data_IF_740336063130
#
_entry.id   IF_740336063130
#
_cell.length_a   1.000
_cell.length_b   1.000
_cell.length_c   1.000
_cell.angle_alpha   90.00
_cell.angle_beta   90.00
_cell.angle_gamma   90.00
#
_symmetry.space_group_name_H-M   'P 1'
#
loop_
_entity.id
_entity.type
_entity.pdbx_description
1 polymer ?
#
# COMPACT_ATOMS: atom_id res chain seq x y z
N UNK A 1 21.84 -22.91 6.30
CA UNK A 1 20.92 -22.61 5.18
C UNK A 1 21.60 -21.35 4.51
N UNK A 2 21.56 -21.55 3.02
CA UNK A 2 22.32 -20.60 2.33
C UNK A 2 21.45 -19.43 2.12
N UNK A 3 20.86 -18.43 2.56
CA UNK A 3 20.25 -17.29 1.82
C UNK A 3 20.14 -16.89 0.86
N UNK A 4 19.18 -16.98 -0.02
CA UNK A 4 19.72 -17.07 -1.82
C UNK A 4 20.29 -14.99 -1.91
N UNK A 5 21.07 -15.00 -2.66
CA UNK A 5 22.23 -14.04 -2.69
C UNK A 5 21.28 -12.49 -3.22
N UNK A 6 19.90 -12.83 -3.89
CA UNK A 6 19.12 -11.91 -4.28
C UNK A 6 18.00 -11.67 -3.66
N UNK A 7 17.94 -12.32 -1.95
CA UNK A 7 16.85 -11.41 -1.43
C UNK A 7 17.17 -10.55 -0.88
N UNK A 8 16.14 -8.87 -0.59
CA UNK A 8 16.47 -8.16 0.18
C UNK A 8 16.33 -7.87 1.75
N UNK A 9 18.04 -7.91 2.18
CA UNK A 9 17.85 -7.83 3.90
C UNK A 9 16.99 -7.27 4.48
N UNK A 10 17.01 -6.06 3.74
CA UNK A 10 16.58 -4.95 4.98
C UNK A 10 14.73 -4.69 3.96
N UNK A 11 14.16 -4.56 5.45
CA UNK A 11 12.72 -4.55 5.19
C UNK A 11 11.59 -2.78 4.70
N UNK A 12 12.90 -1.94 4.99
CA UNK A 12 13.24 -0.89 4.34
C UNK A 12 13.16 -0.41 3.05
N UNK A 13 13.59 -1.28 2.50
CA UNK A 13 14.23 -0.82 0.81
C UNK A 13 12.93 -0.86 -0.11
N UNK A 14 12.46 0.48 -0.74
CA UNK A 14 11.56 -0.06 -1.70
C UNK A 14 11.84 -1.29 -3.03
N UNK A 15 11.17 -1.96 -3.23
CA UNK A 15 11.40 -2.80 -4.32
C UNK A 15 10.61 -2.61 -5.39
N UNK A 16 11.40 -3.08 -6.71
CA UNK A 16 10.40 -3.01 -7.67
C UNK A 16 9.42 -4.40 -7.59
N UNK A 17 8.03 -4.04 -8.42
CA UNK A 17 7.55 -5.14 -8.22
C UNK A 17 7.49 -6.50 -8.77
N UNK A 18 8.29 -6.59 -9.72
CA UNK A 18 9.04 -7.96 -10.72
C UNK A 18 10.01 -8.29 -9.98
N UNK A 19 10.66 -7.75 -9.45
CA UNK A 19 11.84 -8.40 -8.48
C UNK A 19 11.57 -8.52 -7.09
N UNK A 20 10.29 -8.46 -6.32
CA UNK A 20 9.79 -8.90 -5.28
C UNK A 20 9.49 -10.07 -4.89
N UNK A 21 8.72 -10.82 -6.13
CA UNK A 21 8.34 -12.07 -6.08
C UNK A 21 9.51 -13.03 -6.09
N UNK A 22 9.38 -13.92 -4.67
CA UNK A 22 10.50 -14.92 -4.66
C UNK A 22 9.87 -16.48 -3.71
N UNK A 23 9.03 -17.00 -4.73
CA UNK A 23 8.61 -18.21 -4.41
C UNK A 23 9.47 -19.21 -3.74
N UNK A 24 8.98 -20.02 -2.61
CA UNK A 24 9.78 -20.93 -1.71
C UNK A 24 9.73 -22.06 -2.81
N UNK A 25 8.86 -22.23 -3.84
CA UNK A 25 8.68 -23.42 -4.78
C UNK A 25 10.07 -22.78 -5.71
N UNK A 26 10.89 -23.59 -5.76
CA UNK A 26 12.09 -23.74 -7.19
C UNK A 26 11.41 -23.10 -8.60
N UNK A 27 10.42 -24.78 -8.87
CA UNK A 27 9.89 -24.85 -10.17
C UNK A 27 8.62 -23.36 -10.32
N UNK A 28 8.19 -22.37 -9.31
CA UNK A 28 7.32 -21.31 -9.73
C UNK A 28 8.34 -20.03 -9.80
N UNK A 29 9.39 -20.62 -9.51
CA UNK A 29 10.25 -19.02 -10.17
C UNK A 29 10.54 -18.84 -11.40
N UNK A 30 10.30 -19.50 -12.34
CA UNK A 30 10.37 -19.54 -13.62
C UNK A 30 8.56 -19.00 -14.45
N UNK A 31 7.98 -19.00 -13.06
CA UNK A 31 6.61 -18.14 -13.73
C UNK A 31 6.50 -17.13 -13.36
N UNK A 32 6.08 -15.98 -14.34
CA UNK A 32 5.75 -14.63 -14.73
C UNK A 32 4.86 -14.53 -13.12
N UNK A 33 5.33 -13.76 -12.47
CA UNK A 33 4.85 -13.16 -11.23
C UNK A 33 3.51 -12.77 -10.76
N UNK A 34 2.80 -12.16 -12.14
CA UNK A 34 1.54 -11.84 -12.52
C UNK A 34 1.09 -13.11 -11.97
N UNK A 35 1.05 -14.16 -12.90
CA UNK A 35 0.09 -15.31 -12.76
C UNK A 35 0.34 -15.86 -11.62
N UNK A 36 1.02 -15.34 -10.46
CA UNK A 36 1.09 -15.96 -8.69
C UNK A 36 0.39 -15.24 -8.13
N UNK A 37 0.29 -13.84 -8.09
CA UNK A 37 -0.58 -13.30 -7.73
C UNK A 37 -1.76 -12.77 -7.71
N UNK A 38 -2.16 -12.67 -6.53
CA UNK A 38 -4.38 -12.25 -7.32
C UNK A 38 -4.41 -11.53 -7.80
N UNK A 39 -4.92 -11.64 -8.86
CA UNK A 39 -5.79 -11.16 -10.54
C UNK A 39 -5.35 -9.39 -10.33
N UNK A 40 -5.66 -8.34 -9.38
CA UNK A 40 -5.43 -7.00 -9.34
C UNK A 40 -3.81 -7.10 -8.78
N UNK A 41 -3.46 -7.13 -8.24
CA UNK A 41 -2.31 -7.03 -7.24
C UNK A 41 -0.92 -6.76 -8.28
N UNK A 42 -0.61 -7.73 -9.73
CA UNK A 42 0.07 -7.16 -9.71
C UNK A 42 0.22 -5.60 -10.33
N UNK A 43 -0.38 -5.53 -11.33
CA UNK A 43 -0.55 -4.11 -11.99
C UNK A 43 -0.83 -2.77 -11.04
N UNK A 44 -1.69 -3.21 -10.18
CA UNK A 44 -1.74 -2.10 -8.58
C UNK A 44 -0.47 -2.05 -8.17
N UNK A 45 0.38 -3.03 -7.57
CA UNK A 45 1.65 -2.81 -7.71
C UNK A 45 2.74 -1.72 -8.46
N UNK A 46 2.56 -2.11 -9.76
CA UNK A 46 3.03 -1.20 -10.74
C UNK A 46 2.89 -0.16 -11.00
N UNK A 47 2.00 0.31 -10.68
CA UNK A 47 1.46 1.87 -10.77
C UNK A 47 1.18 2.37 -9.79
N UNK A 48 1.18 1.76 -8.59
CA UNK A 48 1.47 2.39 -7.49
C UNK A 48 3.32 2.47 -7.21
N UNK A 49 4.11 1.98 -7.80
CA UNK A 49 5.59 1.97 -8.28
C UNK A 49 5.66 2.99 -9.12
N UNK A 50 5.28 3.60 -9.92
CA UNK A 50 5.12 4.50 -11.25
C UNK A 50 4.65 5.85 -9.94
N UNK A 51 3.16 5.75 -9.91
CA UNK A 51 3.42 6.93 -9.13
C UNK A 51 4.44 7.80 -7.81
N UNK A 52 4.45 6.43 -6.73
CA UNK A 52 5.70 6.75 -6.14
C UNK A 52 7.25 7.84 -6.52
N UNK A 53 7.75 6.90 -7.68
CA UNK A 53 8.81 7.41 -8.25
C UNK A 53 8.51 8.76 -9.19
N UNK A 54 7.25 8.96 -9.50
CA UNK A 54 6.34 10.17 -10.07
C UNK A 54 6.49 10.95 -9.00
N UNK A 55 6.61 11.16 -7.81
CA UNK A 55 6.46 11.99 -6.83
C UNK A 55 5.17 12.17 -6.39
N UNK A 56 4.08 11.00 -6.92
CA UNK A 56 2.71 11.21 -6.41
C UNK A 56 1.93 12.24 -7.01
N UNK A 57 1.60 12.26 -8.44
CA UNK A 57 1.02 13.04 -9.06
C UNK A 57 -0.31 13.11 -9.20
N UNK A 58 -1.21 13.67 -8.99
CA UNK A 58 -2.88 13.82 -8.82
C UNK A 58 -2.96 13.42 -7.33
N UNK A 59 -2.52 13.31 -6.28
CA UNK A 59 -2.49 13.50 -4.89
C UNK A 59 -2.91 14.84 -4.31
N UNK A 60 -4.10 14.83 -3.85
CA UNK A 60 -3.70 16.35 -2.80
C UNK A 60 -2.93 16.51 -2.38
N UNK A 61 -2.88 18.23 -1.70
CA UNK A 61 -1.88 18.37 -1.27
C UNK A 61 -1.90 18.45 0.39
N UNK A 62 -2.94 17.74 0.53
CA UNK A 62 -2.67 16.59 2.06
C UNK A 62 -1.79 15.53 2.17
N UNK A 63 -2.55 14.31 0.80
CA UNK A 63 -2.27 13.49 0.71
C UNK A 63 -0.71 13.36 0.78
N UNK A 64 -0.11 14.17 -0.67
CA UNK A 64 1.18 14.57 -0.72
C UNK A 64 2.39 14.92 0.25
N UNK A 65 1.93 16.02 0.91
CA UNK A 65 2.51 16.05 2.46
C UNK A 65 2.23 15.01 3.45
N UNK A 66 1.55 14.39 4.14
CA UNK A 66 1.26 13.34 4.62
C UNK A 66 2.53 11.99 4.43
N UNK A 67 2.34 11.72 2.39
CA UNK A 67 3.15 10.61 2.38
C UNK A 67 4.49 10.85 2.29
N UNK A 68 4.95 12.22 2.12
CA UNK A 68 6.59 13.14 2.17
C UNK A 68 6.81 12.49 4.04
N UNK A 69 5.87 13.40 4.04
CA UNK A 69 6.45 13.16 6.36
C UNK A 69 6.70 12.20 6.29
N UNK A 70 5.45 10.91 6.29
CA UNK A 70 5.37 9.72 6.83
C UNK A 70 7.14 8.97 6.28
N UNK A 71 7.35 8.58 4.87
CA UNK A 71 8.41 7.72 4.07
C UNK A 71 9.35 8.83 3.51
N UNK A 72 9.45 9.77 3.80
CA UNK A 72 10.36 10.69 2.99
C UNK A 72 11.33 11.29 4.17
N UNK A 73 10.49 11.94 5.00
CA UNK A 73 11.39 12.83 6.62
C UNK A 73 11.82 11.40 7.51
N UNK A 74 13.17 12.35 7.88
CA UNK A 74 13.70 11.15 9.23
C UNK A 74 13.04 11.37 10.44
N UNK A 75 12.32 10.26 10.79
CA UNK A 75 11.49 10.34 12.08
C UNK A 75 12.66 10.05 13.07
N UNK A 76 12.79 10.45 14.50
CA UNK A 76 13.19 9.64 15.80
C UNK A 76 12.09 9.62 16.99
N UNK A 77 12.10 8.42 17.50
CA UNK A 77 11.46 8.12 18.23
C UNK A 77 12.65 7.90 19.76
N UNK A 78 12.24 8.52 21.16
CA UNK A 78 12.47 8.41 22.25
C UNK A 78 12.34 7.08 22.78
N UNK A 79 13.83 6.78 23.49
CA UNK A 79 13.61 4.90 23.76
C UNK A 79 13.47 5.50 25.25
N UNK A 80 13.28 4.51 26.54
CA UNK A 80 13.20 4.80 27.27
C UNK A 80 14.13 5.01 28.47
N UNK A 81 15.70 5.09 28.04
CA UNK A 81 16.34 5.72 28.36
C UNK A 81 16.92 7.04 28.32
N UNK A 82 15.73 7.81 27.26
CA UNK A 82 15.75 9.40 26.93
C UNK A 82 16.69 9.27 25.62
N UNK A 83 17.37 8.02 25.50
CA UNK A 83 17.90 8.04 23.74
C UNK A 83 17.61 8.33 22.47
N UNK A 84 17.81 9.00 21.72
CA UNK A 84 17.03 9.23 20.07
C UNK A 84 17.12 7.95 19.29
N UNK A 85 16.58 7.30 18.71
CA UNK A 85 16.57 5.93 17.44
C UNK A 85 16.14 6.57 16.33
N UNK A 86 16.69 6.21 15.10
CA UNK A 86 15.71 6.66 14.01
C UNK A 86 14.87 5.14 13.78
N UNK A 87 13.62 6.49 13.47
CA UNK A 87 12.53 5.29 13.02
C UNK A 87 12.38 4.96 11.62
N UNK A 88 11.76 4.36 11.22
CA UNK A 88 11.82 3.80 9.83
C UNK A 88 10.62 3.16 9.19
N UNK A 89 9.51 3.60 8.54
CA UNK A 89 8.20 2.94 8.88
C UNK A 89 8.51 1.43 7.44
N UNK A 90 8.61 0.01 7.65
CA UNK A 90 8.55 -1.13 6.76
C UNK A 90 8.15 -0.39 5.46
N UNK A 91 8.67 -0.90 4.33
CA UNK A 91 8.49 -0.80 2.96
C UNK A 91 6.86 -1.50 2.61
N UNK A 92 6.62 -2.23 3.18
CA UNK A 92 5.06 -3.19 3.03
C UNK A 92 3.80 -1.84 3.61
N UNK A 93 4.36 -1.52 4.91
CA UNK A 93 3.62 -0.32 5.46
C UNK A 93 3.36 0.77 4.92
N UNK A 94 4.26 1.27 3.89
CA UNK A 94 4.44 2.32 3.01
C UNK A 94 3.26 1.90 1.81
N UNK A 95 3.92 0.37 0.94
CA UNK A 95 2.74 0.27 -0.33
C UNK A 95 1.70 0.03 -0.06
N UNK A 96 1.50 -0.24 1.67
CA UNK A 96 -0.56 -0.61 1.56
C UNK A 96 -1.01 1.17 1.80
N UNK A 97 -0.35 1.70 2.18
CA UNK A 97 -0.69 2.84 2.64
C UNK A 97 -0.71 3.85 0.90
N UNK A 98 -0.05 3.79 0.79
CA UNK A 98 0.24 3.99 -0.79
C UNK A 98 -0.99 3.83 -1.76
N UNK A 99 -1.35 2.74 -1.81
CA UNK A 99 -2.09 1.77 -2.44
C UNK A 99 -3.63 2.29 -2.47
N UNK A 100 -3.97 2.26 -0.86
CA UNK A 100 -5.05 2.73 -0.65
C UNK A 100 -5.27 4.15 -1.18
N UNK A 101 -4.44 5.22 -0.76
CA UNK A 101 -4.60 6.72 -1.24
C UNK A 101 -4.52 6.65 -2.45
N UNK A 102 -3.73 5.88 -3.65
CA UNK A 102 -3.76 6.17 -5.08
C UNK A 102 -5.07 5.36 -5.64
N UNK A 103 -5.11 4.21 -5.24
CA UNK A 103 -7.25 3.74 -5.50
C UNK A 103 -7.87 4.59 -5.07
N UNK A 104 -8.02 5.34 -3.93
CA UNK A 104 -9.31 5.88 -3.52
C UNK A 104 -9.39 7.56 -4.21
N UNK A 105 -8.38 8.08 -3.88
CA UNK A 105 -8.24 9.38 -4.31
C UNK A 105 -7.86 9.72 -5.94
N UNK A 106 -6.67 9.10 -6.08
CA UNK A 106 -6.13 9.37 -7.93
C UNK A 106 -7.33 8.46 -8.70
N UNK A 107 -7.35 7.12 -8.67
CA UNK A 107 -7.93 6.51 -9.55
C UNK A 107 -9.52 6.43 -9.24
N UNK A 108 -9.79 6.74 -8.19
CA UNK A 108 -11.36 6.74 -7.43
C UNK A 108 -11.79 5.56 -8.15
N UNK A 109 -11.08 4.60 -7.49
CA UNK A 109 -11.83 3.33 -7.70
C UNK A 109 -13.04 3.16 -6.00
N UNK A 110 -14.53 3.69 -7.18
CA UNK A 110 -15.52 3.67 -6.01
C UNK A 110 -16.48 2.50 -5.86
N UNK A 111 -16.04 1.47 -6.99
CA UNK A 111 -16.86 0.73 -7.61
C UNK A 111 -16.14 -0.63 -7.91
N UNK A 112 -16.77 -1.97 -8.03
CA UNK A 112 -16.21 -3.15 -8.53
C UNK A 112 -15.83 -2.98 -10.06
N UNK A 113 -16.36 -1.94 -10.69
CA UNK A 113 -16.26 -1.90 -12.19
C UNK A 113 -14.66 -1.08 -12.39
N UNK A 114 -14.58 0.02 -11.60
CA UNK A 114 -13.10 0.82 -11.53
C UNK A 114 -12.32 0.10 -10.82
N UNK A 115 -12.47 -0.89 -10.36
CA UNK A 115 -11.55 -2.29 -9.96
C UNK A 115 -10.87 -3.53 -11.09
N UNK A 116 -12.14 -4.06 -11.52
CA UNK A 116 -11.78 -4.58 -12.77
C UNK A 116 -10.66 -4.20 -14.31
N UNK A 117 -10.84 -2.64 -14.14
CA UNK A 117 -9.40 -2.27 -15.03
C UNK A 117 -8.44 -2.59 -14.77
N UNK A 118 -7.95 -2.81 -13.45
CA UNK A 118 -6.48 -3.23 -12.91
C UNK A 118 -6.34 -5.13 -13.24
N UNK A 119 -7.59 -5.38 -13.59
CA UNK A 119 -7.47 -6.88 -13.86
C UNK A 119 -6.71 -7.48 -15.36
N UNK A 120 -5.05 -8.15 -14.82
CA UNK A 120 -4.42 -8.34 -15.64
C UNK A 120 -4.73 -10.12 -16.05
N UNK A 121 -5.10 -10.71 -15.47
CA UNK A 121 -5.78 -11.59 -15.89
C UNK A 121 -7.00 -12.28 -16.62
N UNK A 122 -7.38 -11.57 -16.82
CA UNK A 122 -8.80 -11.53 -17.08
C UNK A 122 -9.96 -12.30 -16.64
N UNK A 123 -9.50 -12.83 -15.58
CA UNK A 123 -10.52 -14.08 -14.61
C UNK A 123 -11.71 -13.48 -13.98
N UNK A 124 -10.99 -12.06 -13.93
CA UNK A 124 -12.24 -11.11 -12.55
C UNK A 124 -13.13 -10.46 -13.48
N UNK A 125 -14.74 -11.32 -13.09
CA UNK A 125 -15.83 -10.86 -13.37
C UNK A 125 -16.74 -9.97 -12.37
N UNK A 126 -17.42 -9.17 -13.18
CA UNK A 126 -18.44 -8.52 -12.16
C UNK A 126 -19.14 -8.97 -11.01
N UNK A 127 -19.54 -10.25 -11.39
CA UNK A 127 -20.65 -11.33 -10.57
C UNK A 127 -19.80 -11.72 -9.22
N UNK A 128 -18.45 -11.86 -9.23
CA UNK A 128 -17.74 -12.06 -7.68
C UNK A 128 -17.77 -10.88 -6.77
N UNK A 129 -18.81 -10.33 -7.41
CA UNK A 129 -18.54 -8.67 -6.01
C UNK A 129 -20.16 -8.59 -6.00
N UNK A 130 -20.87 -8.71 -4.83
CA UNK A 130 -22.21 -8.65 -4.52
C UNK A 130 -22.62 -7.38 -4.05
N UNK A 131 -21.82 -6.00 -3.93
CA UNK A 131 -21.81 -4.83 -2.63
C UNK A 131 -21.01 -4.03 -4.16
N UNK A 132 -22.23 -2.59 -4.00
CA UNK A 132 -21.76 -2.20 -4.68
C UNK A 132 -20.75 -0.34 -4.13
N UNK A 133 -20.27 -0.59 -2.75
CA UNK A 133 -19.48 0.31 -2.00
C UNK A 133 -18.68 -0.16 -1.85
N UNK A 134 -17.35 0.90 -1.98
CA UNK A 134 -15.84 0.56 -1.94
C UNK A 134 -15.44 -0.36 -0.97
N UNK A 135 -14.34 -1.61 -0.80
CA UNK A 135 -14.28 -2.68 -0.34
C UNK A 135 -12.61 -2.74 0.11
N UNK A 136 -11.53 -2.52 0.75
CA UNK A 136 -10.09 -2.14 0.36
C UNK A 136 -9.73 -3.65 1.21
N UNK A 137 -9.31 -4.62 0.76
CA UNK A 137 -8.86 -5.82 1.46
C UNK A 137 -6.84 -5.71 1.87
N UNK A 138 -6.11 -5.44 2.93
CA UNK A 138 -5.19 -5.32 2.80
C UNK A 138 -4.56 -6.45 3.39
N UNK A 139 -4.07 -7.49 2.60
CA UNK A 139 -3.64 -8.73 3.37
C UNK A 139 -2.04 -8.67 3.56
N UNK A 140 -1.19 -8.52 5.09
CA UNK A 140 -0.01 -8.14 5.24
C UNK A 140 -0.10 -9.66 6.20
N UNK A 141 1.56 -9.87 6.13
CA UNK A 141 1.67 -11.12 7.17
C UNK A 141 1.86 -10.71 8.88
N UNK A 142 1.82 -11.35 9.36
CA UNK A 142 2.12 -11.73 10.76
C UNK A 142 3.29 -10.76 11.14
N UNK A 143 2.66 -9.87 12.29
CA UNK A 143 4.12 -9.17 12.23
C UNK A 143 4.44 -8.07 11.54
N UNK A 144 4.28 -7.56 10.26
CA UNK A 144 4.28 -6.43 9.38
C UNK A 144 3.80 -5.14 9.97
N UNK A 145 3.26 -5.08 11.31
CA UNK A 145 2.73 -3.78 11.47
C UNK A 145 1.18 -3.43 10.87
N UNK A 146 0.25 -4.44 10.61
CA UNK A 146 -1.17 -3.88 10.03
C UNK A 146 -1.65 -2.41 10.59
N UNK A 147 -1.40 -2.63 12.22
CA UNK A 147 -1.68 -2.02 13.12
C UNK A 147 -1.24 -0.15 12.69
N UNK A 148 -0.19 -0.41 12.68
CA UNK A 148 0.33 1.34 12.11
C UNK A 148 0.06 1.70 10.83
N UNK A 149 -0.63 0.92 9.80
CA UNK A 149 -1.26 0.66 8.46
C UNK A 149 -2.19 1.68 8.93
N UNK A 150 -2.97 0.82 9.36
CA UNK A 150 -4.14 1.37 10.14
C UNK A 150 -4.28 2.60 10.59
N UNK A 151 -3.60 3.19 11.79
CA UNK A 151 -3.32 4.44 12.35
C UNK A 151 -2.80 5.25 11.33
N UNK A 152 -1.99 4.94 9.97
CA UNK A 152 -1.83 5.90 9.10
C UNK A 152 -3.01 5.99 8.77
N UNK A 153 -3.61 5.33 8.11
CA UNK A 153 -5.15 5.70 7.17
C UNK A 153 -6.22 6.50 7.45
N UNK A 154 -5.89 6.06 9.02
CA UNK A 154 -7.01 7.00 10.23
C UNK A 154 -6.25 8.59 10.05
N UNK A 155 -5.36 8.66 10.14
CA UNK A 155 -4.32 9.76 10.18
C UNK A 155 -4.85 10.57 8.88
N UNK A 156 -4.64 9.84 7.81
CA UNK A 156 -4.81 10.69 5.99
C UNK A 156 -6.36 10.98 6.21
N UNK A 157 -7.04 9.47 6.33
CA UNK A 157 -8.72 10.46 6.05
C UNK A 157 -8.98 11.33 7.02
N UNK A 158 -8.83 11.73 8.20
CA UNK A 158 -9.15 12.68 9.05
C UNK A 158 -8.53 13.92 8.61
N UNK A 159 -6.96 14.11 8.18
CA UNK A 159 -6.37 14.85 7.93
C UNK A 159 -6.82 15.57 6.50
N UNK A 160 -7.16 14.67 5.52
CA UNK A 160 -7.99 14.97 3.97
C UNK A 160 -9.38 15.59 4.48
N UNK A 161 -10.36 15.14 5.66
CA UNK A 161 -11.47 15.53 5.21
C UNK A 161 -11.13 17.00 6.25
N UNK A 162 -10.27 17.08 6.81
CA UNK A 162 -10.24 18.50 7.87
C UNK A 162 -9.85 19.64 6.49
N UNK A 163 -8.86 19.07 5.90
CA UNK A 163 -8.29 20.14 4.31
C UNK A 163 -8.60 20.19 3.42
N UNK A 164 -9.28 19.44 2.71
CA UNK A 164 -9.46 19.08 1.49
C UNK A 164 -10.95 19.50 1.32
N UNK A 165 -11.12 20.68 0.83
CA UNK A 165 -12.89 20.92 0.57
C UNK A 165 -13.85 20.08 0.05
N UNK A 166 -13.54 19.08 -0.56
CA UNK A 166 -14.59 18.40 -1.49
C UNK A 166 -14.53 16.48 -1.08
N UNK A 167 -13.62 16.95 0.25
CA UNK A 167 -13.16 15.51 0.64
C UNK A 167 -14.46 14.63 1.03
N UNK A 168 -14.77 12.69 0.35
CA UNK A 168 -15.26 12.19 0.52
C UNK A 168 -14.89 11.08 2.13
N UNK A 169 -13.81 11.63 2.36
CA UNK A 169 -13.74 10.86 3.87
C UNK A 169 -14.29 11.24 5.09
N UNK A 170 -13.80 10.60 6.13
CA UNK A 170 -14.81 10.87 7.34
C UNK A 170 -13.23 11.19 8.31
N UNK A 171 -13.93 11.85 9.47
CA UNK A 171 -13.49 12.42 10.84
C UNK A 171 -13.62 11.20 12.19
N UNK A 172 -14.82 10.46 11.46
CA UNK A 172 -15.66 9.04 12.42
C UNK A 172 -15.24 7.83 11.89
N UNK A 173 -14.04 6.90 12.85
CA UNK A 173 -14.01 5.92 12.59
C UNK A 173 -14.08 5.13 13.15
N UNK A 174 -15.13 3.44 13.13
CA UNK A 174 -15.13 2.12 13.77
C UNK A 174 -13.69 1.26 13.44
N UNK A 175 -13.47 1.06 14.61
CA UNK A 175 -12.57 -0.24 14.70
C UNK A 175 -12.82 -1.42 15.27
N UNK A 176 -13.06 -2.57 14.41
CA UNK A 176 -12.93 -3.43 15.65
C UNK A 176 -11.59 -4.31 15.49
N UNK A 177 -11.55 -5.18 16.34
CA UNK A 177 -10.04 -5.96 16.61
C UNK A 177 -10.76 -7.15 17.32
#
# INVERSE_FOLDING_TARGET
>A
MSLHPDFPFSPYEPLIPHQRWFPADEALRSTAYEKLLPPLVAKVREEVHAWRTAHYPGASATSATLLRHWFETEHLIENADGSLSPFRYYFAQREAVETVIWLFEVRRARDKYDLLRFDASGAVSSGMFDEDWPRYVLKMATGAGKTKVLSLLIAWSFFHKLYETDSDLSRNFLVIA
#
